data_IF_164739646589
#
_entry.id   IF_164739646589
#
_cell.length_a   1.000
_cell.length_b   1.000
_cell.length_c   1.000
_cell.angle_alpha   90.00
_cell.angle_beta   90.00
_cell.angle_gamma   90.00
#
_symmetry.space_group_name_H-M   'P 1'
#
loop_
_entity.id
_entity.type
_entity.pdbx_description
1 polymer ?
#
# COMPACT_ATOMS: atom_id res chain seq x y z
N UNK A 1 38.98 -3.69 9.60
CA UNK A 1 38.05 -3.18 8.25
C UNK A 1 36.62 -3.50 8.54
N UNK A 2 35.66 -2.42 8.54
CA UNK A 2 34.31 -2.77 8.41
C UNK A 2 33.60 -3.34 7.20
N UNK A 3 32.89 -4.46 7.18
CA UNK A 3 32.45 -5.11 6.06
C UNK A 3 31.40 -3.43 5.53
N UNK A 4 31.58 -3.53 3.96
CA UNK A 4 30.79 -2.82 3.34
C UNK A 4 29.24 -3.16 3.87
N UNK A 5 28.60 -2.42 4.56
CA UNK A 5 26.92 -2.45 4.74
C UNK A 5 26.65 -2.07 4.04
N UNK A 6 26.87 -1.34 2.60
CA UNK A 6 26.10 -0.82 1.61
C UNK A 6 25.52 -2.58 0.99
N UNK A 7 24.06 -2.17 0.50
CA UNK A 7 23.55 -3.45 0.03
C UNK A 7 24.79 -3.43 -1.30
N UNK A 8 25.02 -3.51 -1.87
CA UNK A 8 25.61 -3.78 -3.11
C UNK A 8 26.79 -4.33 -2.60
N UNK A 9 27.19 -3.64 -2.11
CA UNK A 9 29.11 -4.76 -1.48
C UNK A 9 28.70 -5.80 -0.91
N UNK A 10 27.35 -6.19 -0.14
CA UNK A 10 26.72 -7.10 0.45
C UNK A 10 26.94 -8.14 -0.44
N UNK A 11 26.05 -8.23 -1.87
CA UNK A 11 25.61 -8.94 -3.25
C UNK A 11 27.08 -9.10 -3.80
N UNK A 12 27.79 -8.25 -4.08
CA UNK A 12 29.49 -8.75 -4.34
C UNK A 12 30.09 -9.54 -3.61
N UNK A 13 30.13 -9.09 -2.17
CA UNK A 13 30.94 -10.24 -1.15
C UNK A 13 29.98 -11.30 -1.18
N UNK A 14 28.96 -11.61 -1.85
CA UNK A 14 27.78 -13.29 -1.49
C UNK A 14 29.48 -14.25 -2.34
N UNK A 15 28.98 -15.11 -1.27
CA UNK A 15 29.52 -16.76 -1.41
C UNK A 15 29.83 -17.40 -3.18
N UNK A 16 30.02 -17.32 -4.18
CA UNK A 16 30.20 -17.98 -5.37
C UNK A 16 28.92 -19.23 -5.59
N UNK A 17 29.36 -20.21 -4.31
CA UNK A 17 28.37 -21.33 -4.44
C UNK A 17 26.55 -20.52 -3.75
N UNK A 18 26.82 -20.23 -3.16
CA UNK A 18 25.44 -19.31 -2.83
C UNK A 18 24.75 -18.60 -3.95
N UNK A 19 25.07 -17.75 -4.97
CA UNK A 19 24.99 -17.69 -5.39
C UNK A 19 24.59 -18.23 -7.08
N UNK A 20 25.24 -19.81 -7.31
CA UNK A 20 24.93 -20.48 -7.80
C UNK A 20 24.02 -20.79 -7.30
N UNK A 21 23.52 -21.70 -6.33
CA UNK A 21 22.36 -22.45 -5.80
C UNK A 21 21.07 -21.51 -6.07
N UNK A 22 21.14 -20.20 -5.94
CA UNK A 22 19.60 -19.22 -5.96
C UNK A 22 19.67 -19.15 -7.24
N UNK A 23 20.46 -19.09 -8.47
CA UNK A 23 20.44 -18.99 -9.77
C UNK A 23 19.42 -20.19 -10.24
N UNK A 24 20.32 -21.17 -9.78
CA UNK A 24 19.87 -22.26 -10.23
C UNK A 24 18.32 -22.70 -10.07
N UNK A 25 18.01 -22.30 -9.04
CA UNK A 25 16.59 -22.75 -8.02
C UNK A 25 15.94 -22.06 -8.40
N UNK A 26 15.86 -20.40 -9.04
CA UNK A 26 15.17 -19.51 -9.64
C UNK A 26 14.72 -19.64 -10.95
N UNK A 27 16.00 -20.60 -11.70
CA UNK A 27 15.84 -21.03 -13.12
C UNK A 27 15.30 -22.59 -13.42
N UNK A 28 15.29 -22.77 -12.22
CA UNK A 28 14.32 -24.14 -12.64
C UNK A 28 13.08 -24.18 -12.38
N UNK A 29 12.78 -23.09 -11.38
CA UNK A 29 11.10 -22.75 -11.02
C UNK A 29 10.20 -21.78 -12.28
N UNK A 30 11.72 -21.18 -12.92
CA UNK A 30 10.87 -20.23 -13.83
C UNK A 30 10.44 -21.19 -15.22
N UNK A 31 11.56 -22.32 -15.70
CA UNK A 31 12.00 -22.53 -17.01
C UNK A 31 10.32 -23.58 -17.61
N UNK A 32 9.44 -23.72 -16.41
CA UNK A 32 8.56 -24.30 -16.67
C UNK A 32 7.13 -24.17 -16.76
N UNK A 33 7.71 -22.10 -17.73
CA UNK A 33 6.15 -21.81 -18.16
C UNK A 33 5.13 -21.02 -17.27
N UNK A 34 3.75 -20.50 -18.03
CA UNK A 34 2.83 -20.06 -17.14
C UNK A 34 2.26 -21.12 -17.19
N UNK A 35 1.44 -21.95 -16.17
CA UNK A 35 0.66 -22.67 -15.94
C UNK A 35 -0.75 -22.21 -16.80
N UNK A 36 -1.66 -22.86 -16.71
CA UNK A 36 -2.99 -22.83 -18.20
C UNK A 36 -3.93 -23.04 -17.46
N UNK A 37 -4.18 -23.92 -16.34
CA UNK A 37 -5.42 -24.50 -15.25
C UNK A 37 -5.25 -24.23 -14.08
N UNK A 38 -6.13 -24.24 -12.76
CA UNK A 38 -5.94 -23.78 -11.40
C UNK A 38 -5.44 -25.13 -10.89
N UNK A 39 -5.35 -25.77 -10.83
CA UNK A 39 -5.24 -27.31 -10.42
C UNK A 39 -3.55 -27.67 -11.02
N UNK A 40 -3.18 -27.11 -12.02
CA UNK A 40 -1.73 -26.82 -11.71
C UNK A 40 -1.02 -25.54 -11.03
N UNK A 41 -1.81 -24.37 -11.29
CA UNK A 41 -1.49 -23.28 -9.97
C UNK A 41 -1.14 -23.58 -8.35
N UNK A 42 -2.38 -24.43 -8.11
CA UNK A 42 -2.18 -25.46 -7.01
C UNK A 42 -0.92 -26.27 -6.88
N UNK A 43 -1.04 -27.36 -7.82
CA UNK A 43 0.38 -27.60 -8.14
C UNK A 43 1.66 -27.18 -7.77
N UNK A 44 1.87 -26.42 -8.53
CA UNK A 44 3.39 -25.11 -8.75
C UNK A 44 3.20 -24.43 -6.86
N UNK A 45 2.26 -23.68 -6.25
CA UNK A 45 1.96 -23.42 -5.31
C UNK A 45 2.64 -24.38 -4.58
N UNK A 46 2.22 -25.67 -3.74
CA UNK A 46 2.70 -26.68 -3.45
C UNK A 46 4.25 -27.42 -3.61
N UNK A 47 4.57 -27.20 -4.90
CA UNK A 47 6.19 -27.72 -5.07
C UNK A 47 6.80 -26.72 -4.78
N UNK A 48 6.33 -25.08 -4.71
CA UNK A 48 6.95 -24.16 -4.26
C UNK A 48 7.16 -24.05 -2.92
N UNK A 49 6.62 -24.26 -1.58
CA UNK A 49 6.57 -24.27 -0.49
C UNK A 49 7.18 -25.37 -0.29
N UNK A 50 7.38 -26.47 -0.82
CA UNK A 50 8.35 -27.90 -0.81
C UNK A 50 9.20 -27.84 -0.96
N UNK A 51 9.76 -27.10 -2.17
CA UNK A 51 11.21 -25.96 -2.46
C UNK A 51 11.40 -25.20 -1.67
N UNK A 52 11.13 -24.35 -1.23
CA UNK A 52 11.65 -23.45 -0.13
C UNK A 52 11.83 -24.04 1.15
N UNK A 53 11.24 -25.06 1.50
CA UNK A 53 11.62 -26.07 2.71
C UNK A 53 12.67 -26.75 2.99
N UNK A 54 12.88 -27.51 1.04
CA UNK A 54 13.86 -28.72 0.90
C UNK A 54 14.94 -27.64 0.88
N UNK A 55 15.08 -26.60 0.44
CA UNK A 55 16.25 -25.70 0.24
C UNK A 55 17.00 -24.66 0.84
N UNK A 56 15.87 -24.58 2.31
CA UNK A 56 16.11 -23.42 3.37
C UNK A 56 16.21 -21.87 2.86
N UNK A 57 15.25 -21.98 1.49
CA UNK A 57 15.29 -20.44 0.94
C UNK A 57 13.70 -20.48 1.50
N UNK A 58 14.14 -19.16 1.74
CA UNK A 58 12.74 -18.09 2.52
C UNK A 58 11.76 -17.80 1.36
N UNK A 59 10.17 -18.56 2.06
CA UNK A 59 9.35 -17.88 0.73
C UNK A 59 8.99 -16.22 0.73
N UNK A 60 8.96 -16.17 -0.57
CA UNK A 60 8.53 -14.38 -1.07
C UNK A 60 7.81 -14.17 -1.98
N UNK A 61 7.14 -13.03 -2.01
CA UNK A 61 5.96 -12.83 -3.45
C UNK A 61 6.66 -12.92 -4.61
N UNK A 62 8.35 -12.61 -5.02
CA UNK A 62 8.82 -12.37 -5.77
C UNK A 62 9.05 -14.27 -6.46
N UNK A 63 9.51 -14.36 -5.62
CA UNK A 63 9.98 -15.90 -5.76
C UNK A 63 8.55 -16.74 -6.23
N UNK A 64 7.39 -16.32 -5.33
CA UNK A 64 6.28 -17.04 -6.17
C UNK A 64 6.09 -16.86 -7.27
N UNK A 65 6.12 -15.53 -7.72
CA UNK A 65 6.11 -14.47 -9.37
C UNK A 65 6.72 -15.64 -10.28
N UNK A 66 8.24 -15.86 -9.64
CA UNK A 66 9.18 -16.54 -10.72
C UNK A 66 8.32 -17.88 -11.04
N UNK A 67 7.88 -18.78 -10.04
CA UNK A 67 7.67 -19.99 -10.08
C UNK A 67 6.20 -20.33 -10.55
N UNK A 68 5.36 -19.21 -10.75
CA UNK A 68 4.37 -19.44 -11.79
C UNK A 68 4.69 -18.73 -13.21
N UNK A 69 5.86 -17.76 -13.45
CA UNK A 69 6.30 -17.12 -14.35
C UNK A 69 4.88 -16.48 -14.95
N UNK A 70 4.74 -15.49 -13.95
CA UNK A 70 4.07 -14.41 -13.48
C UNK A 70 4.67 -12.92 -13.59
N UNK A 71 4.29 -11.51 -14.01
CA UNK A 71 4.55 -10.67 -13.04
C UNK A 71 3.97 -10.34 -11.61
N UNK A 72 4.47 -9.80 -11.42
CA UNK A 72 3.85 -8.96 -9.93
C UNK A 72 2.21 -7.98 -9.90
N UNK A 73 2.41 -7.57 -10.99
CA UNK A 73 0.69 -7.21 -11.70
C UNK A 73 -0.47 -7.90 -12.35
N UNK A 74 0.60 -9.48 -12.57
CA UNK A 74 -0.14 -10.23 -13.08
C UNK A 74 -0.54 -11.06 -11.40
N UNK A 75 0.02 -11.38 -10.45
CA UNK A 75 -0.40 -11.88 -9.30
C UNK A 75 -1.57 -10.87 -8.60
N UNK A 76 -1.22 -9.02 -8.50
CA UNK A 76 -2.02 -8.64 -8.09
C UNK A 76 -3.55 -8.63 -8.66
N UNK A 77 -3.50 -8.62 -9.91
CA UNK A 77 -4.52 -8.80 -10.50
C UNK A 77 -5.91 -9.95 -10.22
N UNK A 78 -4.78 -11.12 -10.06
CA UNK A 78 -5.47 -12.21 -9.75
C UNK A 78 -5.57 -12.28 -8.59
N UNK A 79 -5.21 -11.76 -7.58
CA UNK A 79 -5.49 -11.75 -6.26
C UNK A 79 -6.94 -10.60 -5.68
N UNK A 80 -7.04 -9.74 -6.81
CA UNK A 80 -8.08 -8.97 -6.94
C UNK A 80 -9.17 -9.15 -7.76
N UNK A 81 -8.94 -10.22 -7.98
CA UNK A 81 -10.34 -11.14 -8.71
C UNK A 81 -10.81 -12.71 -8.30
N UNK A 82 -11.25 -13.71 -8.51
CA UNK A 82 -11.27 -14.85 -8.25
C UNK A 82 -10.24 -15.94 -7.97
N UNK A 83 -9.33 -15.41 -7.87
CA UNK A 83 -8.15 -16.74 -7.48
C UNK A 83 -8.19 -16.80 -6.24
N UNK A 84 -8.45 -17.45 -5.42
CA UNK A 84 -8.49 -18.20 -4.14
C UNK A 84 -7.33 -18.41 -3.44
N UNK A 85 -6.94 -19.42 -4.71
CA UNK A 85 -5.65 -20.36 -4.61
C UNK A 85 -4.31 -19.12 -4.12
N UNK A 86 -4.34 -18.11 -4.86
CA UNK A 86 -3.07 -17.14 -4.69
C UNK A 86 -3.22 -16.58 -4.00
N UNK A 87 -4.18 -15.95 -3.29
CA UNK A 87 -5.03 -15.19 -2.09
C UNK A 87 -4.43 -16.02 -0.86
N UNK A 88 -4.67 -16.97 -0.71
CA UNK A 88 -4.48 -18.35 0.27
C UNK A 88 -2.44 -18.67 0.38
N UNK A 89 -1.95 -18.04 -0.87
CA UNK A 89 -0.48 -18.73 -0.79
C UNK A 89 0.41 -17.49 -1.06
N UNK A 90 -0.46 -15.93 -1.07
CA UNK A 90 0.17 -15.21 -0.44
C UNK A 90 0.09 -14.67 1.07
N UNK A 91 -1.18 -15.30 1.81
CA UNK A 91 -1.50 -14.86 3.21
C UNK A 91 -0.79 -15.98 3.88
N UNK A 92 -0.61 -16.82 3.30
CA UNK A 92 0.65 -18.04 4.40
C UNK A 92 2.42 -16.92 3.94
N UNK A 93 2.56 -16.60 3.16
CA UNK A 93 3.68 -15.86 2.77
C UNK A 93 4.01 -14.90 3.69
N UNK A 94 2.45 -13.66 3.93
CA UNK A 94 2.29 -13.30 5.31
C UNK A 94 2.71 -13.47 6.03
N UNK A 95 1.86 -14.43 6.87
CA UNK A 95 2.11 -15.30 7.82
C UNK A 95 3.38 -15.71 8.10
N UNK A 96 4.21 -16.33 7.54
CA UNK A 96 5.34 -16.47 7.45
C UNK A 96 6.40 -15.28 7.88
N UNK A 97 6.48 -14.15 7.31
CA UNK A 97 6.60 -12.61 7.93
C UNK A 97 6.76 -12.29 8.84
N UNK A 98 5.43 -12.42 9.19
CA UNK A 98 4.84 -12.07 10.60
C UNK A 98 5.73 -12.63 11.50
N UNK A 99 5.73 -13.92 11.61
CA UNK A 99 6.59 -14.75 12.86
C UNK A 99 8.13 -14.39 12.69
N UNK A 100 8.54 -14.38 11.52
CA UNK A 100 9.79 -14.02 11.32
C UNK A 100 10.00 -12.82 11.70
N UNK A 101 9.41 -12.06 11.77
CA UNK A 101 9.01 -10.48 12.67
C UNK A 101 9.17 -10.38 14.19
N UNK A 102 8.24 -11.05 14.66
CA UNK A 102 7.79 -11.54 15.94
C UNK A 102 8.88 -12.17 16.84
N UNK A 103 9.29 -13.37 16.14
CA UNK A 103 10.66 -13.96 16.67
C UNK A 103 11.82 -13.36 16.28
N UNK A 104 12.13 -11.89 16.03
CA UNK A 104 12.88 -11.26 15.86
C UNK A 104 14.32 -11.50 15.15
N UNK A 105 14.13 -12.35 14.28
CA UNK A 105 14.66 -12.86 12.99
C UNK A 105 15.11 -12.09 11.91
N UNK A 106 13.79 -11.02 11.66
CA UNK A 106 13.84 -10.28 11.19
C UNK A 106 13.77 -8.50 11.34
N UNK A 107 14.74 -7.45 10.96
CA UNK A 107 15.12 -6.20 11.83
C UNK A 107 13.31 -5.38 11.37
N UNK A 108 12.96 -5.16 12.42
CA UNK A 108 11.31 -4.01 11.92
C UNK A 108 11.14 -3.45 11.15
N UNK A 109 12.63 -2.67 10.67
CA UNK A 109 12.50 -1.71 9.63
C UNK A 109 12.27 -2.24 8.29
N UNK A 110 13.09 -3.57 8.21
CA UNK A 110 13.10 -4.85 7.40
C UNK A 110 11.45 -5.44 7.06
N UNK A 111 10.92 -5.83 8.27
CA UNK A 111 9.81 -6.50 8.31
C UNK A 111 8.28 -5.24 7.80
N UNK A 112 8.77 -3.98 8.12
CA UNK A 112 7.61 -2.78 7.97
C UNK A 112 7.99 -2.85 6.22
N UNK A 113 9.41 -2.52 5.67
CA UNK A 113 9.29 -2.73 4.44
C UNK A 113 8.52 -3.76 3.49
N UNK A 114 9.06 -5.25 3.87
CA UNK A 114 8.20 -6.17 3.42
C UNK A 114 6.68 -5.98 3.26
N UNK A 115 6.57 -5.98 4.27
CA UNK A 115 4.82 -6.03 4.78
C UNK A 115 3.95 -5.09 3.78
N UNK A 116 4.40 -3.64 3.50
CA UNK A 116 3.97 -2.39 2.75
C UNK A 116 3.98 -2.78 1.55
N UNK A 117 5.03 -3.29 0.97
CA UNK A 117 5.21 -3.43 -0.91
C UNK A 117 4.27 -4.85 -0.90
N UNK A 118 4.57 -5.83 -0.49
CA UNK A 118 3.76 -7.06 -0.54
C UNK A 118 2.56 -7.50 0.26
N UNK A 119 2.33 -6.69 1.18
CA UNK A 119 0.63 -6.81 1.52
C UNK A 119 -0.07 -5.41 1.59
N UNK A 120 0.27 -4.93 0.94
CA UNK A 120 -0.01 -3.58 0.63
C UNK A 120 -0.27 -2.92 1.90
N UNK A 121 0.39 -3.04 2.77
CA UNK A 121 -0.12 -2.35 4.54
C UNK A 121 0.22 -0.49 4.43
N UNK A 122 -0.36 0.02 4.84
CA UNK A 122 -0.31 1.50 5.01
C UNK A 122 -0.21 1.95 6.34
N UNK A 123 0.97 2.99 6.51
CA UNK A 123 1.22 3.67 7.97
C UNK A 123 -0.34 4.83 7.89
N UNK A 124 -0.86 4.91 8.85
CA UNK A 124 -2.04 5.30 8.91
C UNK A 124 -1.34 6.84 10.21
N UNK A 125 -1.76 7.78 9.87
CA UNK A 125 -0.99 9.23 10.18
C UNK A 125 -2.62 9.78 10.56
N UNK A 126 -2.58 10.04 11.88
CA UNK A 126 -3.49 11.48 11.94
C UNK A 126 -2.70 12.42 12.68
N UNK A 127 -2.91 13.44 11.83
CA UNK A 127 -2.72 15.25 11.80
C UNK A 127 -3.84 16.13 12.43
N UNK A 128 -3.65 16.25 13.63
CA UNK A 128 -4.08 17.53 14.18
C UNK A 128 -3.86 19.01 13.96
N UNK A 129 -4.43 19.46 13.27
CA UNK A 129 -3.87 21.09 12.94
C UNK A 129 -4.27 21.56 13.89
N UNK A 130 -3.62 22.04 15.05
CA UNK A 130 -3.22 23.33 15.97
C UNK A 130 -3.10 24.77 15.71
N UNK A 131 -3.61 24.71 14.14
CA UNK A 131 -3.67 26.09 13.23
C UNK A 131 -4.63 26.61 14.70
N UNK A 132 -4.94 27.37 14.81
CA UNK A 132 -6.43 28.81 15.46
C UNK A 132 -6.96 29.21 14.33
N UNK A 133 -7.92 28.53 13.96
CA UNK A 133 -8.88 29.00 12.96
C UNK A 133 -9.23 30.62 12.93
N UNK A 134 -8.51 31.16 12.54
CA UNK A 134 -8.21 32.81 12.75
C UNK A 134 -9.39 33.41 11.64
N UNK A 135 -10.31 33.00 11.84
CA UNK A 135 -11.28 33.85 10.58
C UNK A 135 -11.19 35.31 10.76
N UNK A 136 -10.08 36.19 9.91
CA UNK A 136 -9.92 37.60 9.84
C UNK A 136 -11.44 37.94 9.00
N UNK A 137 -12.50 37.92 9.47
CA UNK A 137 -13.33 38.80 9.17
C UNK A 137 -13.24 40.19 8.74
N UNK A 138 -12.63 40.72 7.63
CA UNK A 138 -12.72 42.30 7.40
C UNK A 138 -14.09 42.64 7.70
N UNK A 139 -14.15 43.64 8.70
CA UNK A 139 -15.10 44.63 9.28
C UNK A 139 -14.68 45.90 8.74
N UNK A 140 -15.18 46.14 7.18
CA UNK A 140 -15.65 47.45 6.73
C UNK A 140 -15.87 48.52 7.63
N UNK A 141 -15.04 49.15 7.35
CA UNK A 141 -14.85 50.82 7.65
C UNK A 141 -16.11 51.25 7.33
N UNK A 142 -16.33 52.35 8.53
CA UNK A 142 -17.88 53.68 8.11
C UNK A 142 -17.73 54.25 7.02
N UNK A 143 -16.61 54.30 6.21
CA UNK A 143 -16.46 54.73 5.23
C UNK A 143 -16.59 53.66 3.65
N UNK A 144 -16.84 52.69 4.19
CA UNK A 144 -16.46 51.52 3.23
C UNK A 144 -18.24 50.81 3.19
N UNK A 145 -18.72 51.01 4.23
CA UNK A 145 -20.21 50.81 4.42
C UNK A 145 -21.22 51.40 2.99
N UNK A 146 -21.82 50.92 2.34
CA UNK A 146 -22.53 51.35 1.33
C UNK A 146 -23.67 52.44 1.45
N UNK A 147 -23.85 53.57 0.83
CA UNK A 147 -24.81 54.55 1.20
C UNK A 147 -26.14 53.84 1.40
N UNK A 148 -27.15 53.88 2.23
CA UNK A 148 -28.53 53.75 1.92
C UNK A 148 -29.39 54.16 1.12
N UNK A 149 -29.34 53.85 -0.08
CA UNK A 149 -30.34 54.06 -1.13
C UNK A 149 -29.20 54.52 -2.53
N UNK A 150 -27.78 53.91 -2.74
CA UNK A 150 -27.02 53.39 -3.75
C UNK A 150 -26.77 52.32 -4.09
N UNK A 151 -27.88 51.47 -3.89
CA UNK A 151 -28.30 49.83 -4.60
C UNK A 151 -28.00 50.25 -5.78
N UNK A 152 -26.99 49.96 -6.37
CA UNK A 152 -27.06 49.50 -8.07
C UNK A 152 -27.76 48.59 -8.08
N UNK A 153 -28.72 48.66 -9.73
CA UNK A 153 -29.50 47.56 -9.72
C UNK A 153 -29.51 46.15 -10.04
N UNK A 154 -28.13 45.94 -9.16
CA UNK A 154 -27.72 44.58 -9.27
C UNK A 154 -27.95 43.34 -8.29
N UNK A 155 -28.23 43.80 -7.29
CA UNK A 155 -28.33 43.00 -5.73
C UNK A 155 -30.35 42.90 -5.94
N UNK A 156 -30.93 42.54 -7.03
CA UNK A 156 -32.70 41.84 -7.36
C UNK A 156 -32.75 40.72 -6.47
N UNK A 157 -31.37 39.90 -6.38
CA UNK A 157 -31.28 38.29 -6.33
C UNK A 157 -31.61 38.21 -4.65
N UNK A 158 -31.05 39.63 -3.94
CA UNK A 158 -30.64 38.86 -2.14
C UNK A 158 -31.86 39.05 -1.66
N UNK A 159 -32.15 40.42 -2.03
CA UNK A 159 -33.29 41.18 -1.16
C UNK A 159 -34.92 40.44 -1.23
N UNK A 160 -34.83 39.43 -2.24
CA UNK A 160 -36.06 38.20 -2.41
C UNK A 160 -36.02 37.18 -1.28
N UNK A 161 -34.61 37.03 -0.80
CA UNK A 161 -34.39 35.95 0.57
C UNK A 161 -34.23 36.32 1.49
N UNK A 162 -34.73 37.16 1.93
CA UNK A 162 -34.72 37.85 3.92
C UNK A 162 -36.51 37.67 4.13
N UNK A 163 -36.00 36.62 5.01
CA UNK A 163 -37.58 36.15 6.02
C UNK A 163 -38.17 37.68 6.65
N UNK A 164 -39.02 37.70 6.09
CA UNK A 164 -40.12 38.81 6.77
C UNK A 164 -40.22 38.26 8.59
N UNK A 165 -39.53 39.60 9.01
CA UNK A 165 -39.76 38.82 10.91
C UNK A 165 -41.80 39.70 10.98
N UNK A 166 -42.31 38.38 10.80
CA UNK A 166 -43.55 38.64 10.95
C UNK A 166 -44.40 37.39 11.55
N UNK A 167 -44.02 36.72 11.64
CA UNK A 167 -44.63 34.80 11.29
C UNK A 167 -44.42 34.13 12.95
N UNK A 168 -43.27 35.03 13.97
CA UNK A 168 -43.74 34.22 15.25
C UNK A 168 -44.44 35.44 16.61
N UNK A 169 -45.69 35.17 16.34
CA UNK A 169 -46.47 35.65 17.39
C UNK A 169 -47.71 35.38 17.41
N UNK A 170 -47.64 33.75 17.56
CA UNK A 170 -48.97 33.34 18.07
C UNK A 170 -48.19 31.84 18.68
N UNK A 171 -48.52 31.95 20.18
CA UNK A 171 -49.88 31.68 20.96
C UNK A 171 -48.37 32.73 22.48
#
# INVERSE_FOLDING_TARGET
MGRNSYPQGQIDDMETSTVQELVTSLKQLHDRGKPETDEEIKQRIDEYFSFCQQSSIRPGIEFLCMALHISRTTLFNWNNGTGELIQSAKSFIAAYIEQALLSGKVSPPSGIFLMKNWLSYKDTVSIEESIPNKEEKHVLTASELPRLGELTKGTGKIAAQLPRLRDELQE
#
